data_IF_292128211036
#
_entry.id   IF_292128211036
#
_cell.length_a   1.000
_cell.length_b   1.000
_cell.length_c   1.000
_cell.angle_alpha   90.00
_cell.angle_beta   90.00
_cell.angle_gamma   90.00
#
_symmetry.space_group_name_H-M   'P 1'
#
loop_
_entity.id
_entity.type
_entity.pdbx_description
1 polymer ?
#
# COMPACT_ATOMS: atom_id res chain seq x y z
N UNK A 1 9.15 18.24 -13.09
CA UNK A 1 8.71 18.83 -11.54
C UNK A 1 7.58 18.28 -11.47
N UNK A 2 6.85 17.91 -10.32
CA UNK A 2 5.13 18.17 -9.81
C UNK A 2 4.88 19.52 -9.62
N UNK A 3 3.81 19.77 -9.88
CA UNK A 3 3.25 21.10 -9.59
C UNK A 3 3.70 21.60 -8.43
N UNK A 4 3.68 23.46 -8.24
CA UNK A 4 4.11 24.04 -7.17
C UNK A 4 3.71 23.57 -5.97
N UNK A 5 2.00 23.46 -6.18
CA UNK A 5 1.43 23.41 -4.83
C UNK A 5 1.68 21.94 -4.12
N UNK A 6 1.79 21.17 -4.93
CA UNK A 6 2.44 19.66 -4.11
C UNK A 6 3.53 19.32 -3.48
N UNK A 7 4.51 20.54 -3.68
CA UNK A 7 5.97 20.69 -3.51
C UNK A 7 5.43 21.38 -2.00
N UNK A 8 4.87 22.15 -1.42
CA UNK A 8 4.26 22.89 -0.14
C UNK A 8 3.53 22.25 0.35
N UNK A 9 2.54 21.62 0.24
CA UNK A 9 1.52 20.43 1.16
C UNK A 9 2.69 19.31 1.93
N UNK A 10 3.81 18.82 0.99
CA UNK A 10 4.97 17.97 1.07
C UNK A 10 5.84 18.35 2.53
N UNK A 11 6.11 19.66 2.32
CA UNK A 11 6.47 20.38 3.49
C UNK A 11 6.36 20.32 4.42
N UNK A 12 4.43 20.76 4.36
CA UNK A 12 3.86 21.49 5.59
C UNK A 12 3.85 19.93 6.32
N UNK A 13 3.48 18.24 5.85
CA UNK A 13 3.36 17.26 6.42
C UNK A 13 4.51 17.18 6.89
N UNK A 14 5.44 17.20 6.02
CA UNK A 14 6.38 16.79 6.69
C UNK A 14 7.08 17.43 8.21
N UNK A 15 6.53 18.95 8.29
CA UNK A 15 6.87 20.19 9.18
C UNK A 15 5.96 19.09 10.47
N UNK A 16 5.26 18.65 10.48
CA UNK A 16 4.19 18.42 11.41
C UNK A 16 4.60 17.32 11.75
N UNK A 17 4.97 15.69 11.04
CA UNK A 17 5.06 14.83 11.28
C UNK A 17 6.16 14.68 11.83
N UNK A 18 7.77 15.50 11.41
CA UNK A 18 9.02 15.13 11.69
C UNK A 18 9.34 16.37 12.26
N UNK A 19 8.94 17.33 13.47
CA UNK A 19 9.28 18.72 14.11
C UNK A 19 10.73 18.31 13.75
N UNK A 20 11.83 19.22 14.21
CA UNK A 20 12.97 19.49 13.96
C UNK A 20 14.32 18.40 12.72
N UNK A 21 12.88 17.67 12.08
CA UNK A 21 13.36 16.56 10.97
C UNK A 21 13.02 16.89 10.04
N UNK A 22 12.98 18.06 9.23
CA UNK A 22 12.77 18.23 8.28
C UNK A 22 12.75 17.73 6.92
N UNK A 23 14.47 18.55 7.15
CA UNK A 23 15.08 17.81 6.04
C UNK A 23 15.52 16.67 5.36
N UNK A 24 15.59 15.93 6.80
CA UNK A 24 15.91 14.72 6.72
C UNK A 24 14.08 14.10 5.63
N UNK A 25 12.59 14.21 6.49
CA UNK A 25 12.12 13.85 5.61
C UNK A 25 11.82 14.22 3.67
N UNK A 26 12.10 15.61 3.72
CA UNK A 26 12.17 15.94 2.34
C UNK A 26 13.21 14.94 1.47
N UNK A 27 14.46 14.95 2.16
CA UNK A 27 15.72 14.05 1.35
C UNK A 27 14.84 12.66 0.95
N UNK A 28 14.01 11.63 2.27
CA UNK A 28 13.45 11.06 1.69
C UNK A 28 12.65 10.70 0.72
N UNK A 29 11.82 11.75 0.75
CA UNK A 29 10.69 11.95 -0.05
C UNK A 29 11.40 12.31 -1.94
N UNK A 30 12.47 13.12 -1.92
CA UNK A 30 13.21 13.13 -3.09
C UNK A 30 13.71 11.82 -3.67
N UNK A 31 14.35 10.97 -2.41
CA UNK A 31 14.92 9.87 -2.73
C UNK A 31 13.91 8.51 -3.04
N UNK A 32 12.59 8.79 -2.56
CA UNK A 32 11.49 7.65 -3.14
C UNK A 32 10.74 8.30 -4.01
N UNK A 33 11.04 9.81 -4.70
CA UNK A 33 10.14 10.07 -5.75
C UNK A 33 11.17 10.18 -7.11
N UNK A 34 12.27 9.75 -6.89
CA UNK A 34 13.24 10.16 -8.21
C UNK A 34 13.35 9.17 -9.19
N UNK A 35 12.49 7.83 -8.76
CA UNK A 35 12.16 6.63 -9.79
C UNK A 35 10.38 6.88 -10.16
N UNK A 36 10.53 6.41 -11.62
CA UNK A 36 8.42 7.04 -12.36
C UNK A 36 7.60 5.94 -10.98
N UNK A 37 6.71 6.25 -10.69
CA UNK A 37 6.31 5.46 -10.23
C UNK A 37 6.10 5.18 -8.52
N UNK A 38 7.29 6.47 -7.98
CA UNK A 38 7.63 5.82 -6.67
C UNK A 38 7.10 6.64 -5.47
N UNK A 39 6.65 6.01 -4.40
CA UNK A 39 6.37 6.52 -3.22
C UNK A 39 7.17 6.61 -1.94
N UNK A 40 6.60 6.93 -0.86
CA UNK A 40 7.25 7.27 0.15
C UNK A 40 5.50 6.85 1.11
N UNK A 41 5.91 5.72 2.02
CA UNK A 41 5.51 5.70 2.95
C UNK A 41 5.85 5.90 4.04
N UNK A 42 4.85 6.52 4.78
CA UNK A 42 5.24 7.61 6.45
C UNK A 42 4.28 6.49 7.23
N UNK A 43 5.10 5.84 8.06
CA UNK A 43 3.86 4.90 9.50
C UNK A 43 4.36 5.93 11.25
N UNK A 44 3.37 6.09 11.26
CA UNK A 44 3.26 7.08 12.57
C UNK A 44 3.14 6.24 13.76
N UNK A 45 2.90 4.95 13.80
CA UNK A 45 2.75 4.18 14.88
C UNK A 45 3.08 3.87 16.09
N UNK A 46 2.49 4.11 17.32
CA UNK A 46 3.61 4.25 18.57
C UNK A 46 4.46 3.16 19.31
N UNK A 47 3.97 1.89 17.92
CA UNK A 47 4.95 0.94 18.66
C UNK A 47 5.64 0.13 17.34
N UNK A 48 5.95 0.81 16.03
CA UNK A 48 6.56 0.89 15.17
C UNK A 48 7.71 1.46 15.64
N UNK A 49 9.06 0.32 14.80
CA UNK A 49 10.03 0.75 15.10
C UNK A 49 10.81 2.13 14.64
N UNK A 50 10.91 3.66 15.46
CA UNK A 50 11.42 4.83 14.48
C UNK A 50 12.20 4.69 13.37
N UNK A 51 13.05 4.22 13.25
CA UNK A 51 13.98 3.57 12.03
C UNK A 51 13.31 3.26 10.76
N UNK A 52 11.99 2.83 10.78
CA UNK A 52 11.36 2.81 9.92
C UNK A 52 10.03 3.52 9.57
N UNK A 53 10.09 4.75 9.94
CA UNK A 53 8.73 5.79 10.20
C UNK A 53 8.61 5.82 8.57
N UNK A 54 10.27 6.19 7.55
CA UNK A 54 10.37 6.57 6.54
C UNK A 54 10.16 5.23 5.59
N UNK A 55 9.13 4.55 4.74
CA UNK A 55 10.14 3.43 3.76
C UNK A 55 9.44 3.62 1.91
N UNK A 56 10.17 3.55 1.61
CA UNK A 56 9.70 3.50 0.23
C UNK A 56 9.69 1.64 -0.64
N UNK A 57 9.48 1.54 -1.18
CA UNK A 57 9.76 0.44 -2.21
C UNK A 57 9.16 -1.16 -1.38
N UNK A 58 8.20 -0.68 -0.76
CA UNK A 58 8.29 -2.11 0.05
C UNK A 58 7.57 -3.40 -0.73
N UNK A 59 7.11 -3.04 -2.23
CA UNK A 59 6.74 -3.62 -3.12
C UNK A 59 7.89 -4.27 -4.24
N UNK A 60 8.90 -3.48 -4.21
CA UNK A 60 9.75 -3.35 -5.47
C UNK A 60 10.25 -5.02 -6.26
N UNK A 61 9.98 -5.64 -5.50
CA UNK A 61 10.37 -6.99 -6.03
C UNK A 61 9.01 -8.27 -6.31
N UNK A 62 7.86 -7.59 -5.85
CA UNK A 62 6.65 -7.99 -5.83
C UNK A 62 5.77 -7.52 -7.12
N UNK A 63 6.43 -6.78 -8.11
CA UNK A 63 5.05 -5.71 -9.04
C UNK A 63 5.31 -6.27 -10.19
N UNK A 64 6.46 -6.86 -10.48
CA UNK A 64 6.90 -7.06 -12.17
C UNK A 64 6.87 -8.29 -12.21
N UNK A 65 6.93 -9.29 -11.74
CA UNK A 65 7.01 -11.40 -12.14
C UNK A 65 5.62 -11.25 -12.81
N UNK A 66 5.62 -11.28 -14.14
CA UNK A 66 4.14 -12.51 -14.94
C UNK A 66 4.17 -13.47 -14.28
N UNK A 67 5.15 -14.17 -13.43
CA UNK A 67 5.05 -15.57 -12.93
C UNK A 67 4.05 -15.65 -11.74
N UNK A 68 3.03 -16.61 -11.86
CA UNK A 68 2.36 -16.89 -10.91
C UNK A 68 2.90 -17.62 -9.43
N UNK A 69 3.79 -18.56 -9.99
CA UNK A 69 4.42 -18.97 -9.04
C UNK A 69 5.68 -18.22 -7.87
N UNK A 70 6.58 -17.18 -8.93
CA UNK A 70 7.04 -16.06 -8.42
C UNK A 70 6.15 -15.13 -7.17
N UNK A 71 4.95 -14.90 -7.57
CA UNK A 71 4.17 -14.19 -6.53
C UNK A 71 4.14 -14.87 -5.42
N UNK A 72 3.11 -15.74 -5.76
CA UNK A 72 2.61 -16.62 -4.42
C UNK A 72 3.82 -17.00 -3.74
N UNK A 73 5.34 -17.34 -4.20
CA UNK A 73 6.58 -17.25 -3.04
C UNK A 73 6.63 -16.29 -2.36
N UNK A 74 6.77 -15.03 -2.93
CA UNK A 74 6.62 -13.70 -2.33
C UNK A 74 5.64 -13.03 -1.15
N UNK A 75 4.52 -13.81 -1.27
CA UNK A 75 3.68 -13.75 -0.68
C UNK A 75 4.27 -14.59 0.39
N UNK A 76 4.20 -15.65 0.61
CA UNK A 76 4.98 -16.54 1.50
C UNK A 76 5.92 -16.38 2.56
N UNK A 77 7.01 -15.09 1.72
CA UNK A 77 7.81 -14.69 1.94
C UNK A 77 7.99 -13.20 3.19
N UNK A 78 6.59 -12.74 2.66
CA UNK A 78 6.32 -11.08 3.26
C UNK A 78 6.51 -11.65 4.58
N UNK A 79 7.15 -10.18 5.27
CA UNK A 79 6.81 -9.97 6.76
C UNK A 79 5.47 -10.00 7.55
N UNK A 80 5.39 -9.87 8.75
CA UNK A 80 3.81 -9.89 9.57
C UNK A 80 3.66 -8.68 9.59
N UNK A 81 4.58 -7.44 9.19
CA UNK A 81 3.85 -6.06 8.84
C UNK A 81 2.89 -5.98 7.22
N UNK A 82 3.77 -6.95 6.28
CA UNK A 82 3.01 -6.90 5.38
C UNK A 82 2.04 -7.57 5.04
N UNK A 83 1.80 -8.34 5.82
CA UNK A 83 1.01 -9.52 5.86
C UNK A 83 0.18 -8.81 6.57
N UNK A 84 -0.32 -8.14 7.59
CA UNK A 84 -1.49 -7.41 7.85
C UNK A 84 -1.59 -6.21 7.36
N UNK A 85 -0.74 -5.72 6.84
CA UNK A 85 -1.01 -4.05 5.84
C UNK A 85 -2.02 -5.06 4.73
N UNK A 86 -1.63 -6.25 3.73
CA UNK A 86 -2.50 -6.65 3.28
C UNK A 86 -4.02 -7.01 3.55
N UNK A 87 -4.26 -7.49 4.94
CA UNK A 87 -5.24 -7.78 5.08
C UNK A 87 -5.88 -6.76 5.97
N UNK A 88 -5.23 -5.48 5.78
CA UNK A 88 -6.01 -3.76 6.28
C UNK A 88 -6.80 -3.64 5.08
N UNK A 89 -5.97 -3.70 4.12
CA UNK A 89 -6.34 -3.29 2.57
C UNK A 89 -7.90 -4.15 2.30
N UNK A 90 -7.82 -5.43 2.39
CA UNK A 90 -8.68 -6.43 2.03
C UNK A 90 -9.70 -5.87 2.85
N UNK A 91 -9.81 -5.49 4.10
CA UNK A 91 -10.88 -5.02 5.14
C UNK A 91 -11.30 -3.72 4.41
N UNK A 92 -10.62 -2.48 4.06
CA UNK A 92 -10.91 -1.45 3.64
C UNK A 92 -11.61 -1.22 1.98
N UNK A 93 -11.32 -2.81 1.21
CA UNK A 93 -12.14 -3.20 0.30
C UNK A 93 -13.47 -3.46 0.66
N UNK A 94 -13.68 -4.68 1.32
CA UNK A 94 -14.96 -5.44 1.85
C UNK A 94 -15.72 -3.88 2.17
N UNK A 95 -15.30 -3.28 3.16
CA UNK A 95 -15.85 -2.33 4.15
C UNK A 95 -16.50 -0.91 2.76
N UNK A 96 -16.36 -0.96 1.83
CA UNK A 96 -16.25 0.40 0.60
C UNK A 96 -15.89 1.30 0.98
N UNK A 97 -14.79 1.19 1.63
CA UNK A 97 -13.85 2.79 2.05
C UNK A 97 -13.11 3.33 0.97
N UNK A 98 -12.45 2.42 -0.06
CA UNK A 98 -12.29 2.72 -1.31
C UNK A 98 -13.15 2.25 -2.60
N UNK A 99 -13.13 3.89 -3.35
CA UNK A 99 -14.18 4.06 -4.34
C UNK A 99 -13.68 3.73 -5.71
N UNK A 100 -13.73 2.05 -5.63
CA UNK A 100 -13.42 1.02 -6.77
C UNK A 100 -14.36 1.62 -7.67
N UNK A 101 -13.26 1.51 -9.51
CA UNK A 101 -13.95 1.71 -10.47
C UNK A 101 -14.71 0.46 -11.03
N UNK A 102 -15.77 0.36 -11.66
CA UNK A 102 -15.99 -1.24 -12.48
C UNK A 102 -15.03 -1.92 -12.98
N UNK A 103 -14.14 -1.44 -13.74
CA UNK A 103 -12.88 -2.11 -14.27
C UNK A 103 -12.61 -2.76 -12.88
N UNK A 104 -11.67 -2.24 -11.85
CA UNK A 104 -11.05 -3.12 -10.92
C UNK A 104 -12.27 -3.37 -9.72
N UNK A 105 -13.31 -3.51 -9.64
CA UNK A 105 -14.56 -4.38 -9.27
C UNK A 105 -14.53 -5.96 -10.03
N UNK A 106 -14.43 -5.45 -11.45
CA UNK A 106 -14.19 -7.25 -12.35
C UNK A 106 -13.40 -7.52 -12.29
N UNK A 107 -12.14 -6.79 -11.90
CA UNK A 107 -10.56 -7.78 -11.58
C UNK A 107 -10.80 -8.25 -10.13
N UNK A 108 -11.26 -7.73 -9.39
CA UNK A 108 -10.69 -8.51 -8.09
C UNK A 108 -11.98 -9.62 -7.78
N UNK A 109 -13.39 -9.34 -8.71
CA UNK A 109 -14.33 -10.53 -8.74
C UNK A 109 -14.07 -11.77 -8.62
N UNK A 110 -13.00 -12.50 -9.19
CA UNK A 110 -12.63 -13.95 -9.38
C UNK A 110 -12.17 -13.92 -8.33
N UNK A 111 -11.37 -12.94 -7.17
CA UNK A 111 -10.79 -12.69 -5.75
C UNK A 111 -11.64 -12.47 -4.35
N UNK A 112 -12.44 -12.46 -5.14
CA UNK A 112 -13.57 -12.21 -3.94
C UNK A 112 -13.98 -12.80 -2.45
N UNK A 113 -13.74 -14.23 -2.75
CA UNK A 113 -13.65 -14.87 -1.14
C UNK A 113 -12.12 -15.16 -0.69
N UNK A 114 -10.60 -14.57 -1.11
CA UNK A 114 -9.89 -14.24 -0.99
C UNK A 114 -9.73 -13.27 -0.10
N UNK A 115 -10.07 -12.35 -0.74
CA UNK A 115 -10.29 -10.89 0.25
C UNK A 115 -11.34 -10.71 1.19
N UNK A 116 -12.57 -11.31 1.18
CA UNK A 116 -12.92 -11.45 2.41
C UNK A 116 -12.43 -12.49 3.56
N UNK A 117 -11.95 -13.28 3.25
CA UNK A 117 -10.99 -14.22 4.26
C UNK A 117 -9.82 -13.36 5.10
N UNK A 118 -8.65 -12.50 3.69
CA UNK A 118 -7.65 -12.36 3.40
C UNK A 118 -8.81 -10.50 4.88
N UNK A 119 -9.42 -10.10 5.06
CA UNK A 119 -9.73 -9.50 5.69
C UNK A 119 -10.08 -9.84 7.34
N UNK A 120 -10.50 -10.80 7.40
CA UNK A 120 -10.52 -11.62 8.55
C UNK A 120 -9.63 -11.16 9.45
N UNK A 121 -8.25 -11.77 8.49
CA UNK A 121 -7.50 -12.35 9.58
C UNK A 121 -7.18 -10.69 10.35
N UNK A 122 -6.51 -11.02 12.13
CA UNK A 122 -6.57 -10.58 12.77
C UNK A 122 -4.64 -10.66 13.29
N UNK A 123 -3.98 -11.73 13.15
CA UNK A 123 -3.01 -11.99 13.11
C UNK A 123 -1.93 -12.51 12.56
N UNK A 124 -0.49 -12.41 12.12
CA UNK A 124 0.23 -13.05 11.19
C UNK A 124 -0.28 -14.28 10.98
N UNK A 125 -0.16 -15.23 12.34
CA UNK A 125 -0.46 -16.53 11.68
C UNK A 125 -1.88 -17.15 10.89
N UNK A 126 -2.65 -16.07 11.22
CA UNK A 126 -4.07 -16.24 10.45
C UNK A 126 -3.81 -15.56 8.95
N UNK A 127 -3.17 -14.31 8.54
CA UNK A 127 -3.07 -14.06 7.18
C UNK A 127 -2.08 -14.94 6.40
N UNK A 128 -0.53 -15.39 6.98
CA UNK A 128 0.11 -16.61 6.78
C UNK A 128 -0.32 -18.14 6.12
N UNK A 129 -1.95 -18.42 7.25
CA UNK A 129 -2.63 -19.94 6.71
C UNK A 129 -3.24 -19.24 5.63
N UNK A 130 -3.98 -18.37 5.42
CA UNK A 130 -4.73 -18.16 4.08
C UNK A 130 -3.98 -18.14 2.92
N UNK A 131 -3.15 -17.17 3.27
CA UNK A 131 -1.76 -17.61 1.78
C UNK A 131 -1.03 -18.57 1.33
N UNK A 132 -1.18 -19.57 2.39
CA UNK A 132 -0.56 -20.58 2.26
C UNK A 132 -1.51 -22.07 1.73
N UNK A 133 -2.47 -21.69 2.16
CA UNK A 133 -3.73 -22.39 1.67
C UNK A 133 -3.94 -22.42 0.05
N UNK A 134 -3.62 -23.81 -0.56
CA UNK A 134 -3.61 -24.11 -1.97
C UNK A 134 -5.11 -24.13 -2.59
N UNK A 135 -4.87 -23.23 -3.69
CA UNK A 135 -6.61 -23.11 -4.39
C UNK A 135 -7.24 -22.12 -4.29
N UNK A 136 -6.61 -21.09 -3.31
CA UNK A 136 -7.18 -19.74 -3.18
C UNK A 136 -6.94 -18.25 -3.77
N UNK A 137 -6.72 -18.74 -5.06
CA UNK A 137 -6.76 -18.13 -6.63
C UNK A 137 -5.70 -16.70 -5.98
N UNK A 138 -4.66 -17.27 -5.09
CA UNK A 138 -3.58 -15.98 -4.78
C UNK A 138 -2.76 -15.74 -5.58
N UNK A 139 -2.09 -16.26 -6.77
CA UNK A 139 -1.63 -15.76 -7.62
C UNK A 139 -1.88 -14.30 -8.44
N UNK A 140 -3.17 -14.09 -8.81
CA UNK A 140 -3.69 -13.03 -9.29
C UNK A 140 -4.25 -11.65 -8.00
N UNK A 141 -4.18 -12.03 -6.71
CA UNK A 141 -4.85 -11.05 -6.08
C UNK A 141 -3.41 -9.88 -5.79
N UNK A 142 -2.42 -10.36 -5.69
CA UNK A 142 -1.34 -9.20 -5.55
C UNK A 142 -1.62 -8.06 -6.50
N UNK A 143 -1.83 -8.27 -8.14
CA UNK A 143 -2.20 -7.50 -9.15
C UNK A 143 -3.73 -6.78 -9.42
N UNK A 144 -4.13 -7.64 -8.49
CA UNK A 144 -6.06 -6.82 -8.41
C UNK A 144 -6.19 -6.17 -7.18
N UNK A 145 -4.87 -6.31 -6.19
CA UNK A 145 -5.20 -5.40 -4.74
C UNK A 145 -4.81 -4.20 -5.11
N UNK A 146 -3.04 -4.10 -6.10
CA UNK A 146 -2.34 -3.04 -5.83
C UNK A 146 -2.64 -2.07 -6.95
N UNK A 147 -3.80 -2.12 -7.98
CA UNK A 147 -4.13 -1.45 -8.84
C UNK A 147 -5.23 -0.45 -8.15
N UNK A 148 -6.50 -0.87 -6.99
CA UNK A 148 -7.09 -0.11 -6.63
C UNK A 148 -6.37 0.77 -5.40
N UNK A 149 -5.36 -0.20 -4.74
CA UNK A 149 -4.78 0.60 -3.55
C UNK A 149 -4.08 1.92 -4.17
N UNK A 150 -2.87 1.73 -5.13
CA UNK A 150 -2.11 2.86 -6.13
C UNK A 150 -3.09 4.06 -6.41
N UNK A 151 -4.52 3.63 -7.30
CA UNK A 151 -5.12 4.66 -7.69
C UNK A 151 -6.24 5.49 -6.40
N UNK A 152 -6.58 5.05 -5.80
CA UNK A 152 -7.47 5.21 -4.57
C UNK A 152 -6.17 6.29 -3.45
N UNK A 153 -4.87 5.91 -3.37
CA UNK A 153 -4.03 6.70 -2.86
C UNK A 153 -3.47 7.92 -3.46
N UNK A 154 -3.60 7.59 -5.02
CA UNK A 154 -3.68 8.55 -6.26
C UNK A 154 -4.41 9.63 -6.30
N UNK A 155 -5.92 9.46 -6.19
CA UNK A 155 -6.98 10.23 -5.92
C UNK A 155 -7.33 10.84 -4.56
N UNK A 156 -6.95 10.43 -3.55
CA UNK A 156 -7.27 10.94 -1.96
C UNK A 156 -6.19 12.04 -2.25
N UNK A 157 -5.01 11.80 -2.63
CA UNK A 157 -3.77 13.04 -2.50
C UNK A 157 -4.24 14.23 -3.65
N UNK A 158 -4.86 13.62 -4.49
CA UNK A 158 -5.75 15.00 -5.75
C UNK A 158 -6.45 15.35 -5.25
N UNK A 159 -7.52 14.68 -4.07
CA UNK A 159 -9.20 15.01 -2.96
C UNK A 159 -8.81 16.37 -2.41
N UNK A 160 -7.84 15.93 -1.53
CA UNK A 160 -6.65 16.65 -0.55
C UNK A 160 -6.52 18.19 -0.77
N UNK A 161 -6.00 18.13 -2.48
CA UNK A 161 -5.43 19.52 -3.03
C UNK A 161 -6.85 20.04 -3.86
N UNK A 162 -7.98 19.48 -3.87
CA UNK A 162 -8.70 20.17 -4.21
C UNK A 162 -9.89 20.71 -3.42
N UNK A 163 -9.97 20.41 -2.06
CA UNK A 163 -10.80 20.73 -1.24
C UNK A 163 -10.19 21.78 -0.16
N UNK A 164 -9.48 22.15 -0.50
CA UNK A 164 -8.58 23.33 -0.20
C UNK A 164 -8.03 24.34 -0.47
N UNK A 165 -8.98 24.94 -2.09
CA UNK A 165 -8.44 26.34 -2.61
C UNK A 165 -10.29 26.72 -2.21
#
# INVERSE_FOLDING_TARGET
MRSPNSVLSVRNIGAQLFPKKLDYFLDSYRQATNIPYGYLLIDMHASSDPTLRLRTNIFKDDTKSKSERKRHRLLKQASSQQLLAIAEICLNIVKARYKLTTRQRNRLLPYAEFVRRMSRARSERGARKIISQKGSGVGGVLTALLTPILIEIGRKIIKSDSDTN
#
